data_IF_100725471582
#
_entry.id   IF_100725471582
#
_cell.length_a   1.000
_cell.length_b   1.000
_cell.length_c   1.000
_cell.angle_alpha   90.00
_cell.angle_beta   90.00
_cell.angle_gamma   90.00
#
_symmetry.space_group_name_H-M   'P 1'
#
loop_
_entity.id
_entity.type
_entity.pdbx_description
1 polymer ?
#
# COMPACT_ATOMS: atom_id res chain seq x y z
N UNK A 1 12.56 6.71 -17.88
CA UNK A 1 11.79 6.79 -16.96
C UNK A 1 11.08 5.78 -16.70
N UNK A 2 11.52 4.43 -17.66
CA UNK A 2 10.58 3.06 -17.59
C UNK A 2 11.74 2.23 -16.63
N UNK A 3 12.59 2.76 -15.96
CA UNK A 3 13.40 1.49 -15.44
C UNK A 3 12.94 1.59 -13.85
N UNK A 4 11.89 2.44 -13.42
CA UNK A 4 11.58 2.43 -11.62
C UNK A 4 10.04 1.53 -11.55
N UNK A 5 9.72 1.27 -13.05
CA UNK A 5 8.51 0.49 -12.80
C UNK A 5 9.18 -0.84 -12.29
N UNK A 6 8.85 -1.00 -10.72
CA UNK A 6 8.77 -2.48 -10.00
C UNK A 6 8.84 -3.35 -10.77
N UNK A 7 9.23 -3.91 -11.57
CA UNK A 7 8.69 -5.28 -12.18
C UNK A 7 8.09 -6.61 -11.24
N UNK A 8 8.87 -6.50 -10.19
CA UNK A 8 8.22 -7.40 -8.98
C UNK A 8 6.87 -7.51 -9.32
N UNK A 9 6.10 -8.78 -9.24
CA UNK A 9 4.86 -9.09 -9.76
C UNK A 9 3.78 -8.45 -8.73
N UNK A 10 4.20 -8.65 -7.35
CA UNK A 10 3.67 -8.32 -6.10
C UNK A 10 3.33 -6.90 -5.70
N UNK A 11 3.14 -6.11 -5.93
CA UNK A 11 3.47 -4.78 -5.49
C UNK A 11 1.92 -4.46 -5.72
N UNK A 12 2.39 -2.48 -4.19
CA UNK A 12 1.21 -2.18 -4.25
C UNK A 12 1.53 -0.47 -3.52
N UNK A 13 0.58 0.41 -3.76
CA UNK A 13 0.82 1.51 -3.62
C UNK A 13 0.00 2.15 -2.21
N UNK A 14 0.54 2.97 -1.26
CA UNK A 14 -0.49 3.36 -0.39
C UNK A 14 0.01 5.16 -0.85
N UNK A 15 -1.23 6.19 -0.64
CA UNK A 15 -1.17 7.54 -0.97
C UNK A 15 -0.76 8.10 0.41
N UNK A 16 0.23 8.49 0.73
CA UNK A 16 0.39 9.71 1.82
C UNK A 16 -0.55 10.49 2.36
N UNK A 17 -0.40 11.21 3.65
CA UNK A 17 -1.25 12.42 3.98
C UNK A 17 -1.46 13.86 2.99
N UNK A 18 0.48 13.86 3.01
CA UNK A 18 0.50 14.77 1.92
C UNK A 18 0.33 14.50 -0.15
N UNK A 19 -0.72 13.39 -0.22
CA UNK A 19 -1.12 13.36 -1.36
C UNK A 19 0.06 12.52 -2.27
N UNK A 20 1.47 12.16 -1.67
CA UNK A 20 2.21 11.30 -2.39
C UNK A 20 2.10 9.67 -2.61
N UNK A 21 2.35 9.29 -3.91
CA UNK A 21 2.19 7.57 -4.00
C UNK A 21 3.40 6.95 -3.47
N UNK A 22 3.69 6.33 -2.41
CA UNK A 22 4.64 5.50 -1.69
C UNK A 22 4.73 4.03 -2.08
N UNK A 23 5.65 3.38 -3.05
CA UNK A 23 5.30 2.33 -3.97
C UNK A 23 5.88 1.41 -3.19
N UNK A 24 5.47 -0.08 -2.70
CA UNK A 24 6.02 -0.91 -2.23
C UNK A 24 5.88 -2.28 -2.78
N UNK A 25 6.66 -3.16 -2.51
CA UNK A 25 6.69 -4.21 -3.40
C UNK A 25 6.36 -6.13 -2.17
N UNK A 26 6.15 -7.00 -2.41
CA UNK A 26 6.02 -7.72 -1.64
C UNK A 26 6.51 -9.48 -2.71
N UNK A 27 7.39 -10.20 -1.57
CA UNK A 27 7.65 -11.28 -2.65
C UNK A 27 6.45 -12.11 -2.52
N UNK A 28 5.84 -12.46 -1.87
CA UNK A 28 4.82 -13.26 -1.86
C UNK A 28 3.20 -12.60 -2.56
N UNK A 29 2.45 -13.77 -3.26
CA UNK A 29 1.39 -13.22 -4.10
C UNK A 29 -0.24 -13.19 -2.56
N UNK A 30 0.11 -13.98 -1.86
CA UNK A 30 -0.60 -13.88 -0.40
C UNK A 30 -0.35 -12.70 0.61
N UNK A 31 0.80 -12.07 -0.09
CA UNK A 31 0.91 -11.09 1.28
C UNK A 31 0.60 -9.86 0.81
N UNK A 32 0.30 -10.03 -0.58
CA UNK A 32 -0.19 -8.39 -1.25
C UNK A 32 -1.55 -8.03 -0.76
N UNK A 33 -2.62 -9.61 -0.75
CA UNK A 33 -3.67 -9.43 -0.29
C UNK A 33 -3.86 -9.02 1.21
N UNK A 34 -2.94 -9.25 2.28
CA UNK A 34 -2.82 -9.09 3.62
C UNK A 34 -2.83 -7.75 3.64
N UNK A 35 -1.41 -7.45 2.81
CA UNK A 35 -1.05 -5.79 3.17
C UNK A 35 -1.81 -4.90 2.92
N UNK A 36 -2.60 -4.99 1.48
CA UNK A 36 -3.75 -4.18 1.40
C UNK A 36 -5.12 -4.20 2.29
N UNK A 37 -5.37 -5.26 2.62
CA UNK A 37 -6.78 -5.40 3.84
C UNK A 37 -5.90 -4.65 5.21
N UNK A 38 -5.02 -4.56 5.08
CA UNK A 38 -4.12 -4.23 6.42
C UNK A 38 -3.76 -2.51 6.78
N UNK A 39 -3.40 -2.23 5.50
CA UNK A 39 -3.76 -0.63 5.28
C UNK A 39 -4.75 -0.12 4.93
N UNK A 40 -6.06 -0.82 4.37
CA UNK A 40 -6.93 -0.15 4.59
C UNK A 40 -7.78 -0.03 6.21
N UNK A 41 -7.76 -1.26 6.69
CA UNK A 41 -8.18 -1.30 8.25
C UNK A 41 -7.72 -0.43 9.10
N UNK A 42 -6.23 -0.10 8.63
CA UNK A 42 -5.35 0.65 9.80
C UNK A 42 -6.09 2.46 9.03
N UNK A 43 -6.49 2.26 8.09
CA UNK A 43 -6.64 3.90 7.42
C UNK A 43 -8.20 4.29 8.01
N UNK A 44 -9.22 3.02 7.67
CA UNK A 44 -10.57 3.43 8.75
C UNK A 44 -10.33 3.56 10.07
N UNK A 45 -9.54 2.24 10.87
CA UNK A 45 -9.23 2.54 12.19
C UNK A 45 -9.05 3.98 12.66
N UNK A 46 -8.23 4.70 11.53
CA UNK A 46 -7.91 6.21 12.08
C UNK A 46 -8.47 7.32 12.07
N UNK A 47 -9.38 7.32 11.00
CA UNK A 47 -10.81 7.97 10.34
C UNK A 47 -11.65 7.63 12.15
N UNK A 48 -12.21 6.57 12.43
CA UNK A 48 -12.97 6.68 13.26
C UNK A 48 -12.03 6.89 14.71
N UNK A 49 -11.22 6.91 15.07
CA UNK A 49 -10.72 7.25 16.37
C UNK A 49 -10.10 8.87 16.47
N UNK A 50 -10.73 9.61 15.51
CA UNK A 50 -10.49 10.88 14.55
C UNK A 50 -12.03 11.69 15.30
N UNK A 51 -13.13 11.09 15.68
CA UNK A 51 -14.57 11.52 15.75
C UNK A 51 -14.60 11.45 17.37
#
# INVERSE_FOLDING_TARGET
>A
DSDLLDRRKHCFTVQSESGEDLYFSVELECDLAQWERAFQTATFLEVERIQ
#
